data_IF_187333375547
#
_entry.id   IF_187333375547
#
_cell.length_a   1.000
_cell.length_b   1.000
_cell.length_c   1.000
_cell.angle_alpha   90.00
_cell.angle_beta   90.00
_cell.angle_gamma   90.00
#
_symmetry.space_group_name_H-M   'P 1'
#
loop_
_entity.id
_entity.type
_entity.pdbx_description
1 polymer ?
#
# COMPACT_ATOMS: atom_id res chain seq x y z
N UNK A 1 -26.57 -1.35 -10.29
CA UNK A 1 -26.04 0.09 -10.86
C UNK A 1 -24.32 -0.27 -9.99
N UNK A 2 -23.44 -0.08 -10.74
CA UNK A 2 -21.97 0.06 -10.91
C UNK A 2 -22.28 1.43 -10.14
N UNK A 3 -21.55 1.69 -9.14
CA UNK A 3 -21.58 2.94 -8.38
C UNK A 3 -20.46 3.91 -9.11
N UNK A 4 -20.37 5.02 -9.36
CA UNK A 4 -19.69 5.81 -9.69
C UNK A 4 -18.94 6.68 -8.70
N UNK A 5 -17.87 6.65 -8.67
CA UNK A 5 -16.50 7.05 -7.76
C UNK A 5 -17.02 8.43 -7.51
N UNK A 6 -17.32 9.18 -6.87
CA UNK A 6 -17.30 10.78 -6.26
C UNK A 6 -15.91 11.28 -6.43
N UNK A 7 -15.44 12.69 -6.62
CA UNK A 7 -14.68 13.12 -6.51
C UNK A 7 -13.72 13.47 -5.21
N UNK A 8 -14.62 13.34 -4.15
CA UNK A 8 -14.61 13.45 -2.56
C UNK A 8 -14.02 11.82 -2.49
N UNK A 9 -14.51 10.79 -2.72
CA UNK A 9 -13.87 9.61 -2.91
C UNK A 9 -12.33 9.48 -3.19
N UNK A 10 -11.85 9.73 -4.13
CA UNK A 10 -10.52 9.79 -5.13
C UNK A 10 -9.98 10.70 -4.21
N UNK A 11 -10.25 12.17 -3.68
CA UNK A 11 -9.34 12.63 -2.88
C UNK A 11 -9.25 12.33 -1.13
N UNK A 12 -10.00 11.63 -0.78
CA UNK A 12 -9.83 10.90 0.13
C UNK A 12 -8.71 9.95 -0.01
N UNK A 13 -8.78 9.20 -1.00
CA UNK A 13 -8.38 7.84 -1.48
C UNK A 13 -6.36 8.30 -1.45
N UNK A 14 -6.48 9.20 -1.82
CA UNK A 14 -5.37 10.25 -2.50
C UNK A 14 -4.55 10.38 -1.40
N UNK A 15 -5.77 11.28 -0.52
CA UNK A 15 -4.99 11.17 0.67
C UNK A 15 -4.50 10.55 1.67
N UNK A 16 -4.96 9.17 1.91
CA UNK A 16 -4.98 7.86 2.68
C UNK A 16 -3.75 7.48 2.08
N UNK A 17 -3.62 7.82 0.80
CA UNK A 17 -1.95 7.28 0.44
C UNK A 17 -0.88 7.83 0.74
N UNK A 18 -0.94 9.61 0.50
CA UNK A 18 -0.39 10.30 1.08
C UNK A 18 0.51 10.09 2.28
N UNK A 19 -0.77 10.16 3.16
CA UNK A 19 -0.35 9.89 4.80
C UNK A 19 0.15 8.37 4.91
N UNK A 20 -0.30 7.33 4.31
CA UNK A 20 0.52 6.06 4.77
C UNK A 20 1.81 5.86 4.14
N UNK A 21 2.06 6.76 3.14
CA UNK A 21 3.54 7.09 2.64
C UNK A 21 4.42 7.78 3.75
N UNK A 22 4.15 8.61 3.93
CA UNK A 22 4.44 9.32 5.30
C UNK A 22 5.00 8.97 6.60
N UNK A 23 4.15 8.03 6.62
CA UNK A 23 4.12 7.29 8.01
C UNK A 23 5.26 6.32 7.40
N UNK A 24 4.93 5.51 6.66
CA UNK A 24 5.77 4.26 6.35
C UNK A 24 7.49 5.22 5.81
N UNK A 25 7.80 5.81 4.93
CA UNK A 25 8.75 6.60 4.31
C UNK A 25 9.47 7.23 5.34
N UNK A 26 8.65 8.27 5.31
CA UNK A 26 9.34 9.65 6.85
C UNK A 26 9.07 9.35 7.84
N UNK A 27 8.50 7.87 8.65
CA UNK A 27 8.44 7.60 10.36
C UNK A 27 7.80 8.33 10.77
N UNK A 28 6.88 9.25 10.55
CA UNK A 28 5.20 10.21 10.38
C UNK A 28 4.97 9.49 12.08
N UNK A 29 4.33 10.01 13.04
CA UNK A 29 4.01 8.99 14.31
C UNK A 29 2.12 8.79 13.81
N UNK A 30 2.09 7.30 13.99
CA UNK A 30 0.80 6.48 13.43
C UNK A 30 0.45 6.26 14.95
N UNK A 31 -1.11 6.95 15.34
CA UNK A 31 -2.08 6.54 16.30
C UNK A 31 -3.61 5.95 15.57
N UNK A 32 -3.75 4.73 15.76
CA UNK A 32 -4.51 3.78 15.39
C UNK A 32 -6.03 4.54 15.56
N UNK A 33 -6.06 5.05 16.78
CA UNK A 33 -7.52 5.66 17.15
C UNK A 33 -7.65 6.90 16.74
N UNK A 34 -6.78 7.56 15.85
CA UNK A 34 -6.68 9.10 15.20
C UNK A 34 -6.28 9.21 13.67
N UNK A 35 -6.26 7.88 13.29
CA UNK A 35 -5.85 8.36 11.96
C UNK A 35 -6.82 8.28 10.73
N UNK A 36 -6.37 9.20 9.75
CA UNK A 36 -6.81 8.94 8.62
C UNK A 36 -7.95 8.32 7.94
N UNK A 37 -7.33 7.06 8.31
CA UNK A 37 -7.91 6.03 7.60
C UNK A 37 -9.08 5.78 8.07
N UNK A 38 -9.76 6.49 9.01
CA UNK A 38 -11.33 5.78 9.57
C UNK A 38 -11.39 5.02 10.77
N UNK A 39 -12.13 5.05 11.34
CA UNK A 39 -12.81 4.49 12.58
C UNK A 39 -12.37 3.08 12.37
N UNK A 40 -11.38 2.19 13.54
CA UNK A 40 -11.36 0.47 13.66
C UNK A 40 -12.15 -0.28 13.34
N UNK A 41 -12.25 -1.20 12.61
CA UNK A 41 -13.69 -2.23 12.88
C UNK A 41 -12.96 -3.27 12.99
N UNK A 42 -11.60 -3.65 13.40
CA UNK A 42 -10.90 -4.78 14.07
C UNK A 42 -9.11 -4.36 14.43
N UNK A 43 -8.88 -5.15 15.36
CA UNK A 43 -7.19 -5.24 16.00
C UNK A 43 -7.20 -6.30 15.91
N UNK A 44 -6.03 -7.22 15.34
CA UNK A 44 -6.00 -8.77 15.28
C UNK A 44 -4.38 -8.59 15.82
N UNK A 45 -4.44 -9.22 16.56
CA UNK A 45 -2.96 -9.83 16.50
C UNK A 45 -2.87 -10.88 15.96
N UNK A 46 -1.50 -11.33 15.28
CA UNK A 46 -1.01 -12.32 15.04
C UNK A 46 -0.81 -13.40 15.84
N UNK A 47 -1.11 -14.57 14.82
CA UNK A 47 -1.07 -16.00 16.04
C UNK A 47 0.39 -16.13 16.23
N UNK A 48 0.50 -16.76 16.88
CA UNK A 48 2.08 -17.11 17.57
C UNK A 48 3.17 -16.11 18.00
N UNK A 49 3.23 -14.90 17.24
CA UNK A 49 4.09 -13.71 16.90
C UNK A 49 3.46 -12.78 18.11
N UNK A 50 4.93 -12.53 18.99
CA UNK A 50 4.57 -11.40 20.20
C UNK A 50 4.62 -10.08 19.34
N UNK A 51 3.43 -9.35 19.85
CA UNK A 51 3.37 -7.58 19.41
C UNK A 51 3.36 -7.50 17.81
N UNK A 52 3.12 -8.51 17.03
CA UNK A 52 2.44 -7.97 16.00
C UNK A 52 0.62 -8.08 15.83
N UNK A 53 0.41 -6.46 15.35
CA UNK A 53 -0.93 -5.98 15.53
C UNK A 53 -1.58 -5.06 13.98
N UNK A 54 -3.19 -6.36 13.44
CA UNK A 54 -3.08 -5.88 12.09
C UNK A 54 -4.31 -5.53 12.48
N UNK A 55 -4.69 -4.19 12.01
CA UNK A 55 -5.75 -2.84 12.25
C UNK A 55 -6.02 -3.14 11.02
N UNK A 56 -7.85 -2.86 11.10
CA UNK A 56 -8.40 -2.97 9.97
C UNK A 56 -9.23 -1.78 10.04
N UNK A 57 -9.88 -0.64 9.12
CA UNK A 57 -10.27 0.56 9.57
C UNK A 57 -11.44 0.70 8.20
N UNK A 58 -12.59 1.48 8.51
CA UNK A 58 -13.96 1.86 8.39
C UNK A 58 -13.82 3.15 7.94
N UNK A 59 -13.37 3.38 6.43
CA UNK A 59 -13.65 4.84 6.25
C UNK A 59 -14.86 5.45 5.99
N UNK A 60 -15.45 6.89 6.76
CA UNK A 60 -16.86 7.07 6.04
C UNK A 60 -17.29 7.17 4.52
N UNK A 61 -16.05 8.27 4.11
CA UNK A 61 -15.81 8.34 2.40
C UNK A 61 -15.63 7.30 2.16
N UNK A 62 -14.98 6.01 2.23
CA UNK A 62 -14.78 4.83 1.22
C UNK A 62 -15.23 3.72 2.42
N UNK A 63 -16.38 3.61 2.08
CA UNK A 63 -17.49 2.39 3.21
C UNK A 63 -17.08 0.93 3.12
N UNK A 64 -16.53 0.97 1.65
CA UNK A 64 -16.69 -0.20 1.27
C UNK A 64 -15.15 -0.65 1.12
N UNK A 65 -14.15 0.34 0.96
CA UNK A 65 -12.65 -0.04 0.74
C UNK A 65 -12.16 -1.03 2.27
N UNK A 66 -11.59 -1.67 1.88
CA UNK A 66 -10.53 -2.69 2.81
C UNK A 66 -9.53 -2.10 2.88
N UNK A 67 -9.10 -0.97 4.28
CA UNK A 67 -7.82 -0.47 4.53
C UNK A 67 -7.44 -1.71 5.75
N UNK A 68 -5.91 -1.75 5.78
CA UNK A 68 -5.27 -2.70 6.82
C UNK A 68 -3.93 -2.01 6.79
N UNK A 69 -3.24 -1.81 7.96
CA UNK A 69 -1.89 -1.54 8.52
C UNK A 69 -1.63 -2.04 9.66
N UNK A 70 -0.54 -3.06 9.35
CA UNK A 70 0.53 -3.89 10.20
C UNK A 70 1.75 -3.10 11.33
N UNK A 71 1.25 -3.34 12.30
CA UNK A 71 2.33 -3.09 13.32
C UNK A 71 3.26 -4.03 13.69
N UNK A 72 4.16 -3.48 13.64
CA UNK A 72 5.40 -4.97 14.63
C UNK A 72 5.97 -4.15 15.64
N UNK A 73 6.55 -4.86 16.91
CA UNK A 73 8.14 -4.41 17.32
C UNK A 73 9.04 -3.79 17.16
N UNK A 74 9.17 -2.33 16.78
CA UNK A 74 10.34 -2.15 15.99
C UNK A 74 11.62 -2.70 15.99
N UNK A 75 12.28 -3.76 14.57
CA UNK A 75 12.73 -4.29 14.28
C UNK A 75 14.41 -3.79 14.88
N UNK A 76 14.49 -3.01 14.80
CA UNK A 76 15.79 -2.33 14.96
C UNK A 76 16.25 -1.98 16.53
N UNK A 77 15.13 -1.79 17.30
CA UNK A 77 15.27 -2.48 18.67
C UNK A 77 16.06 -3.69 19.31
N UNK A 78 16.78 -3.68 19.97
CA UNK A 78 17.78 -4.75 20.43
C UNK A 78 16.98 -5.34 21.36
N UNK A 79 15.76 -4.77 22.31
CA UNK A 79 15.24 -5.95 23.53
C UNK A 79 14.57 -6.86 23.02
N UNK A 80 14.83 -7.86 23.70
CA UNK A 80 14.50 -9.09 23.72
C UNK A 80 13.19 -9.27 24.43
N UNK A 81 12.61 -8.59 25.17
CA UNK A 81 11.12 -8.38 25.41
C UNK A 81 10.31 -7.53 24.77
N UNK A 82 9.71 -8.16 23.63
CA UNK A 82 8.87 -7.74 22.26
C UNK A 82 7.82 -6.95 22.72
N UNK A 83 7.43 -7.23 24.24
CA UNK A 83 6.30 -6.51 24.42
C UNK A 83 6.24 -5.23 25.26
N UNK A 84 7.64 -4.60 25.23
CA UNK A 84 8.03 -3.53 25.73
C UNK A 84 8.38 -2.73 24.98
N UNK A 85 8.53 -2.74 23.82
CA UNK A 85 9.42 -2.37 21.81
C UNK A 85 8.11 -1.49 21.56
N UNK A 86 8.71 -0.51 21.17
CA UNK A 86 7.45 0.97 20.71
C UNK A 86 7.35 -0.32 19.27
N UNK A 87 5.76 -0.21 19.27
CA UNK A 87 5.44 -0.29 17.90
C UNK A 87 5.39 0.33 16.83
N UNK A 88 6.13 0.19 15.24
CA UNK A 88 6.09 0.88 14.15
C UNK A 88 5.15 -0.10 12.87
N UNK A 89 4.87 0.97 12.10
CA UNK A 89 4.27 0.63 10.97
C UNK A 89 5.11 -0.20 9.77
N UNK A 90 4.52 -1.55 9.78
CA UNK A 90 5.57 -1.87 8.49
C UNK A 90 4.85 -2.42 6.90
N UNK A 91 3.30 -2.01 6.66
CA UNK A 91 2.83 -2.72 5.85
C UNK A 91 1.54 -1.65 6.18
N UNK A 92 1.02 -1.16 4.33
CA UNK A 92 -0.08 -0.77 4.68
C UNK A 92 -0.97 -1.32 3.14
N UNK A 93 -2.02 -1.56 3.73
CA UNK A 93 -2.27 -2.22 1.94
C UNK A 93 -4.17 -1.36 2.02
N UNK A 94 -4.65 -1.09 0.63
CA UNK A 94 -5.90 -0.30 0.81
C UNK A 94 -6.58 -1.54 -0.40
N UNK A 95 -7.68 -2.02 -0.40
CA UNK A 95 -8.17 -2.75 -1.75
C UNK A 95 -9.73 -1.70 -1.38
N UNK A 96 -10.06 -0.95 -3.08
CA UNK A 96 -10.69 0.12 -3.27
C UNK A 96 -11.94 -0.77 -3.57
N UNK A 97 -13.17 -0.65 -2.77
CA UNK A 97 -14.21 -0.97 -3.44
C UNK A 97 -15.41 0.41 -3.22
N UNK A 98 -15.94 0.86 -4.12
CA UNK A 98 -16.48 0.84 -5.59
C UNK A 98 -14.24 1.49 -6.32
N UNK A 99 -14.36 0.28 -7.28
CA UNK A 99 -12.74 0.04 -7.93
C UNK A 99 -12.77 2.10 -8.11
N UNK A 100 -11.17 2.35 -8.05
CA UNK A 100 -11.03 4.06 -8.10
C UNK A 100 -10.90 4.30 -10.19
N UNK A 101 -11.72 5.03 -10.42
CA UNK A 101 -11.92 5.62 -12.14
C UNK A 101 -10.80 6.70 -11.79
N UNK A 102 -10.60 7.56 -12.69
CA UNK A 102 -9.96 8.52 -13.08
C UNK A 102 -8.33 9.00 -12.06
N UNK A 103 -7.68 7.81 -11.77
CA UNK A 103 -6.79 7.40 -11.07
C UNK A 103 -5.65 6.91 -11.93
N UNK A 104 -4.79 7.67 -12.32
CA UNK A 104 -3.61 6.62 -13.68
C UNK A 104 -2.30 6.35 -12.83
N UNK A 105 -1.91 5.93 -13.29
CA UNK A 105 -0.49 5.38 -13.20
C UNK A 105 0.37 6.19 -12.40
N UNK A 106 0.66 7.07 -13.74
CA UNK A 106 1.05 8.60 -13.91
C UNK A 106 1.25 9.41 -12.81
N UNK A 107 0.13 9.25 -12.09
CA UNK A 107 -0.30 10.44 -10.45
C UNK A 107 -0.57 9.80 -10.09
N UNK A 108 -0.43 8.50 -9.46
CA UNK A 108 0.31 7.32 -8.34
C UNK A 108 1.28 7.44 -8.21
N UNK A 109 2.85 7.32 -9.39
CA UNK A 109 3.77 7.30 -9.35
C UNK A 109 4.09 9.20 -8.61
N UNK A 110 4.16 9.88 -8.91
CA UNK A 110 3.87 11.31 -8.52
C UNK A 110 3.56 11.86 -7.65
N UNK A 111 2.74 11.30 -7.12
CA UNK A 111 2.02 11.34 -5.53
C UNK A 111 2.76 10.50 -4.93
N UNK A 112 2.89 9.44 -5.00
CA UNK A 112 3.81 8.65 -4.12
C UNK A 112 5.42 8.29 -4.25
N UNK A 113 6.10 9.86 -5.26
CA UNK A 113 7.40 10.13 -5.64
C UNK A 113 8.06 8.57 -5.81
N UNK A 114 8.00 7.26 -6.72
CA UNK A 114 8.56 6.14 -6.80
C UNK A 114 9.82 6.11 -7.83
N UNK A 115 10.54 5.94 -7.60
CA UNK A 115 11.99 5.35 -8.86
C UNK A 115 11.45 5.16 -9.77
N UNK A 116 11.70 5.44 -11.23
CA UNK A 116 11.20 4.61 -12.63
C UNK A 116 12.26 3.96 -13.23
N UNK A 117 11.80 2.67 -13.71
CA UNK A 117 12.68 2.03 -14.58
C UNK A 117 12.98 0.72 -13.40
N UNK A 118 12.79 0.29 -12.15
CA UNK A 118 13.20 -0.63 -11.31
C UNK A 118 12.39 -0.71 -10.60
N UNK A 119 12.48 -1.78 -9.73
CA UNK A 119 12.15 -2.33 -8.72
C UNK A 119 12.84 -3.10 -7.43
N UNK A 120 12.80 -3.39 -6.67
CA UNK A 120 13.53 -4.48 -5.56
C UNK A 120 13.11 -5.69 -5.15
N UNK A 121 13.42 -6.59 -5.49
CA UNK A 121 12.47 -7.96 -5.06
C UNK A 121 12.80 -8.62 -3.70
N UNK A 122 12.28 -9.31 -3.18
CA UNK A 122 12.64 -9.52 -1.72
C UNK A 122 13.54 -10.42 -1.27
N UNK A 123 14.73 -10.41 -2.05
CA UNK A 123 16.18 -10.40 -1.98
C UNK A 123 16.86 -9.33 -1.62
N UNK A 124 16.30 -8.53 -2.17
CA UNK A 124 16.77 -6.84 -1.91
C UNK A 124 17.57 -6.72 -3.84
N UNK A 125 17.59 -7.62 -4.56
CA UNK A 125 17.69 -7.21 -6.02
C UNK A 125 17.35 -6.24 -6.49
N UNK A 126 17.77 -4.99 -6.90
CA UNK A 126 16.79 -4.24 -8.06
C UNK A 126 16.88 -5.14 -9.50
N UNK A 127 15.68 -5.18 -9.96
CA UNK A 127 14.86 -5.77 -11.43
C UNK A 127 14.76 -4.47 -12.11
N UNK A 128 15.01 -5.14 -13.35
CA UNK A 128 14.12 -3.88 -14.38
C UNK A 128 13.05 -3.60 -14.69
N UNK A 129 12.45 -2.65 -15.23
CA UNK A 129 11.21 -2.28 -15.44
C UNK A 129 10.37 -2.05 -14.53
N UNK A 130 9.17 -1.40 -14.52
CA UNK A 130 8.15 -1.90 -12.97
C UNK A 130 6.62 -2.20 -13.22
N UNK A 131 6.33 -2.67 -14.59
CA UNK A 131 5.30 -3.59 -15.33
C UNK A 131 5.27 -4.94 -15.40
N UNK A 132 4.72 -5.73 -14.47
CA UNK A 132 4.64 -7.12 -14.29
C UNK A 132 4.59 -7.65 -15.00
N UNK A 133 3.26 -7.04 -15.93
CA UNK A 133 2.31 -7.59 -16.70
C UNK A 133 0.83 -7.96 -16.56
N UNK A 134 0.44 -9.18 -16.91
CA UNK A 134 -0.83 -9.36 -16.56
C UNK A 134 -0.85 -11.18 -15.92
N UNK A 135 -1.48 -11.12 -14.82
CA UNK A 135 -1.62 -12.71 -14.49
C UNK A 135 -2.32 -13.77 -15.07
N UNK A 136 -1.98 -14.72 -15.75
CA UNK A 136 -3.25 -15.43 -15.74
C UNK A 136 -3.76 -16.25 -14.61
N UNK A 137 -5.19 -17.54 -14.73
CA UNK A 137 -5.42 -17.26 -16.22
C UNK A 137 -6.66 -15.67 -15.76
N UNK A 138 -6.53 -15.05 -15.58
CA UNK A 138 -7.61 -13.65 -15.13
C UNK A 138 -6.92 -12.66 -16.06
N UNK A 139 -7.20 -12.18 -17.70
CA UNK A 139 -6.78 -11.44 -18.34
C UNK A 139 -7.56 -9.51 -17.69
N UNK A 140 -7.28 -9.60 -16.06
CA UNK A 140 -8.28 -8.01 -16.21
C UNK A 140 -7.50 -7.23 -14.94
N UNK A 141 -6.12 -8.03 -14.23
CA UNK A 141 -5.18 -7.53 -13.50
C UNK A 141 -3.85 -6.92 -14.17
N UNK A 142 -3.45 -5.88 -13.83
CA UNK A 142 -1.85 -5.37 -14.17
C UNK A 142 -1.56 -4.81 -13.28
N UNK A 143 -0.64 -5.34 -13.08
CA UNK A 143 0.61 -5.09 -11.47
C UNK A 143 1.60 -4.47 -12.00
N UNK A 144 2.20 -3.14 -11.02
CA UNK A 144 3.67 -2.34 -11.33
C UNK A 144 4.02 -2.41 -9.77
N UNK A 145 5.43 -2.48 -9.80
CA UNK A 145 6.62 -2.21 -8.49
C UNK A 145 7.59 -1.33 -8.82
N UNK A 146 7.94 -0.81 -8.01
CA UNK A 146 8.45 0.17 -7.16
C UNK A 146 9.30 0.19 -5.88
N UNK A 147 10.52 1.26 -6.15
CA UNK A 147 10.92 1.71 -5.05
C UNK A 147 10.22 2.99 -4.56
N UNK A 148 10.00 3.12 -3.60
CA UNK A 148 9.62 4.75 -3.30
C UNK A 148 11.31 5.72 -3.27
N UNK A 149 11.15 6.81 -4.14
CA UNK A 149 12.39 7.39 -3.69
C UNK A 149 12.91 7.75 -2.66
N UNK A 150 14.53 7.95 -2.43
CA UNK A 150 14.92 8.84 -0.83
C UNK A 150 14.61 10.25 -1.41
N UNK A 151 14.10 10.77 -0.27
CA UNK A 151 13.86 12.04 0.21
C UNK A 151 14.39 12.78 1.09
N UNK A 152 14.86 13.70 1.26
CA UNK A 152 15.46 14.59 2.73
C UNK A 152 14.67 13.95 3.96
N UNK A 153 13.76 13.63 3.83
CA UNK A 153 12.81 13.12 4.86
C UNK A 153 12.57 11.58 5.30
N UNK A 154 13.09 10.82 4.24
CA UNK A 154 12.79 9.91 4.60
C UNK A 154 13.77 8.79 5.63
N UNK A 155 13.13 8.11 6.41
CA UNK A 155 13.86 7.18 7.28
C UNK A 155 14.12 5.73 6.99
N UNK A 156 13.17 5.29 6.20
CA UNK A 156 13.16 3.90 5.51
C UNK A 156 12.76 3.95 4.12
N UNK A 157 13.41 2.99 3.53
CA UNK A 157 12.53 2.74 2.54
C UNK A 157 11.70 2.14 1.91
N UNK A 158 10.57 2.45 1.07
CA UNK A 158 9.32 1.93 0.84
C UNK A 158 9.14 1.21 -0.42
N UNK A 159 8.38 -0.57 -0.74
CA UNK A 159 8.21 -0.73 -1.85
C UNK A 159 6.88 -0.57 -2.01
N UNK A 160 6.54 -0.43 -3.80
CA UNK A 160 5.11 0.30 -3.70
C UNK A 160 4.40 -0.71 -4.51
N UNK A 161 3.67 -1.38 -4.44
CA UNK A 161 2.70 -2.02 -5.20
C UNK A 161 1.58 -1.45 -6.00
N UNK A 162 1.19 -1.12 -7.22
CA UNK A 162 -0.38 -1.05 -7.64
C UNK A 162 -0.87 -2.29 -8.26
N UNK A 163 -2.07 -2.38 -8.06
CA UNK A 163 -2.93 -3.28 -9.01
C UNK A 163 -4.14 -2.35 -10.00
N UNK A 164 -4.37 -2.81 -11.03
CA UNK A 164 -4.80 -1.94 -12.05
C UNK A 164 -6.03 -3.08 -12.96
N UNK A 165 -7.39 -2.53 -12.75
CA UNK A 165 -8.42 -3.52 -12.92
C UNK A 165 -8.09 -2.80 -14.66
N UNK A 166 -7.79 -4.07 -15.74
CA UNK A 166 -8.26 -3.73 -16.94
C UNK A 166 -9.32 -3.44 -17.57
N UNK A 167 -9.92 -2.85 -18.39
CA UNK A 167 -11.17 -2.70 -18.94
C UNK A 167 -11.86 -3.93 -19.38
N UNK A 168 -12.88 -4.45 -19.52
CA UNK A 168 -13.34 -5.76 -20.36
C UNK A 168 -13.15 -4.95 -22.14
N UNK A 169 -12.78 -5.95 -23.17
CA UNK A 169 -12.74 -5.61 -24.09
C UNK A 169 -13.97 -5.45 -24.85
N UNK A 170 -14.62 -6.29 -24.36
CA UNK A 170 -16.08 -7.12 -24.84
C UNK A 170 -17.10 -6.22 -24.36
N UNK A 171 -17.18 -5.48 -23.17
CA UNK A 171 -18.07 -4.18 -22.63
C UNK A 171 -18.84 -3.31 -23.45
N UNK A 172 -20.11 -4.14 -24.12
CA UNK A 172 -21.25 -3.54 -25.00
C UNK A 172 -21.34 -2.19 -24.66
N UNK A 173 -21.15 -1.46 -23.36
CA UNK A 173 -21.67 -0.68 -22.72
C UNK A 173 -21.21 0.74 -23.66
N UNK A 174 -21.62 1.51 -24.44
CA UNK A 174 -21.17 2.62 -25.64
C UNK A 174 -20.65 3.90 -24.07
N UNK A 175 -19.76 4.15 -24.74
CA UNK A 175 -19.57 5.72 -23.78
C UNK A 175 -18.46 5.09 -22.35
N UNK A 176 -18.95 4.07 -21.93
CA UNK A 176 -17.74 3.32 -20.64
C UNK A 176 -16.76 3.68 -20.83
N UNK A 177 -15.42 4.21 -19.77
CA UNK A 177 -14.18 4.14 -20.22
C UNK A 177 -13.13 2.97 -20.45
N UNK A 178 -12.66 3.00 -21.28
CA UNK A 178 -11.96 1.63 -21.55
C UNK A 178 -10.10 2.07 -20.60
N UNK A 179 -10.33 2.92 -19.51
CA UNK A 179 -9.12 3.24 -18.45
C UNK A 179 -9.09 2.06 -17.47
N UNK A 180 -7.88 1.99 -17.73
CA UNK A 180 -7.74 0.59 -16.24
C UNK A 180 -8.31 1.76 -15.06
N UNK A 181 -8.59 0.65 -14.46
CA UNK A 181 -9.58 1.01 -12.92
C UNK A 181 -8.46 1.01 -11.67
N UNK A 182 -8.37 1.69 -10.77
CA UNK A 182 -7.31 1.40 -9.45
C UNK A 182 -7.81 0.47 -8.41
N UNK A 183 -7.36 -1.33 -8.51
CA UNK A 183 -7.98 -1.85 -7.03
C UNK A 183 -7.45 -2.12 -6.11
N UNK A 184 -6.25 -1.49 -6.38
CA UNK A 184 -4.97 -2.00 -4.62
C UNK A 184 -4.30 -1.46 -5.09
N UNK A 185 -3.44 -0.89 -3.63
CA UNK A 185 -2.10 -0.26 -3.76
C UNK A 185 -1.60 -0.94 -2.66
N UNK A 186 -0.29 -1.57 -2.23
CA UNK A 186 -0.16 -2.13 -0.94
C UNK A 186 1.77 -0.89 -0.98
N UNK A 187 2.30 -0.85 0.32
CA UNK A 187 2.87 0.05 0.94
C UNK A 187 3.64 -0.97 1.77
N UNK A 188 5.39 -1.47 1.59
CA UNK A 188 5.97 -2.28 2.32
C UNK A 188 7.27 -1.00 3.07
N UNK A 189 7.62 -1.12 4.04
CA UNK A 189 8.65 -0.88 4.89
C UNK A 189 9.90 -1.74 4.52
N UNK A 190 10.68 -0.93 3.84
CA UNK A 190 12.08 -2.06 4.26
C UNK A 190 12.69 -2.41 5.30
N UNK A 191 12.51 -3.31 6.28
CA UNK A 191 14.21 -3.57 7.05
C UNK A 191 14.87 -4.59 7.31
N UNK A 192 14.74 -5.27 5.72
CA UNK A 192 15.62 -5.95 4.93
C UNK A 192 16.95 -6.14 5.34
N UNK A 193 17.39 -4.77 5.71
CA UNK A 193 18.67 -4.13 6.04
C UNK A 193 19.45 -4.46 7.15
N UNK A 194 18.33 -4.72 7.73
CA UNK A 194 18.33 -5.02 10.00
C UNK A 194 18.46 -6.42 9.90
N UNK A 195 17.70 -7.56 8.96
CA UNK A 195 18.42 -8.70 9.10
C UNK A 195 19.62 -9.21 9.18
N UNK A 196 20.26 -9.89 9.94
CA UNK A 196 21.09 -10.44 10.42
C UNK A 196 21.58 -11.93 8.70
N UNK A 197 22.38 -11.11 8.18
CA UNK A 197 23.07 -11.74 6.69
C UNK A 197 23.61 -12.86 7.20
N UNK A 198 22.80 -14.02 7.51
CA UNK A 198 23.44 -15.68 7.35
C UNK A 198 24.23 -15.90 6.73
N UNK A 199 25.20 -15.80 6.50
CA UNK A 199 27.00 -16.37 5.72
C UNK A 199 26.31 -17.60 6.26
N UNK A 200 25.67 -18.57 5.70
CA UNK A 200 26.65 -20.14 4.94
C UNK A 200 27.59 -20.13 4.86
#
# INVERSE_FOLDING_TARGET
MRQTVTDTQRDMALRILTTAMAILRDDQPFDPAHAIFGRILAARPERGVVGVMEYSFVNPVLPEADIIVVLVPDPANPSADRTKVKQVVTHFTVRFNPLMRDINRSTLEDLLQVDIGYWIDGNGERRPGNDMGTVPPQVRLHHYRYRASTLPTSRFPVDVEFAFGDPDPNDPTPGESKTPVLMDVHLDRDYSALRPRHHD
#
